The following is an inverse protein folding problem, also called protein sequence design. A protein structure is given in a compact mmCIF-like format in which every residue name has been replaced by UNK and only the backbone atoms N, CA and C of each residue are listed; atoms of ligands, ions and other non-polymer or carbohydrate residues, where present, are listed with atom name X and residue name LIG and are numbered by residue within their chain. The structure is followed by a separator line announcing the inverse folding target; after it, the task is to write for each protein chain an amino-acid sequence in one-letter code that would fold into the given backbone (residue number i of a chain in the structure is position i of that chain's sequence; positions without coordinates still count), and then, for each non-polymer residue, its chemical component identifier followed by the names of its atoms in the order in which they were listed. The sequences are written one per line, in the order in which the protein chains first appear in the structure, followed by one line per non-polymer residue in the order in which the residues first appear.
data_IF_225207894205
#
_entry.id   IF_225207894205
#
_cell.length_a   1.000
_cell.length_b   1.000
_cell.length_c   1.000
_cell.angle_alpha   90.00
_cell.angle_beta   90.00
_cell.angle_gamma   90.00
#
_symmetry.space_group_name_H-M   'P 1'
#
loop_
_entity.id
_entity.type
_entity.pdbx_description
1 polymer ?
#
# COMPACT_ATOMS: atom_id res chain seq x y z
N UNK A 1 -9.59 -36.19 -7.65
CA UNK A 1 -8.19 -35.39 -7.08
C UNK A 1 -8.18 -34.27 -7.53
N UNK A 2 -8.80 -32.92 -6.77
CA UNK A 2 -9.23 -31.96 -6.60
C UNK A 2 -7.99 -30.71 -6.53
N UNK A 3 -6.57 -30.60 -7.63
CA UNK A 3 -6.10 -29.60 -7.18
C UNK A 3 -6.05 -28.69 -6.51
N UNK A 4 -5.81 -28.29 -5.24
CA UNK A 4 -6.05 -26.67 -4.77
C UNK A 4 -4.19 -25.96 -5.58
N UNK A 5 -5.36 -24.45 -5.73
CA UNK A 5 -4.46 -23.84 -6.57
C UNK A 5 -3.17 -23.69 -5.83
N UNK A 6 -2.25 -23.49 -6.40
CA UNK A 6 -0.92 -23.29 -5.93
C UNK A 6 -0.50 -21.54 -5.59
N UNK A 7 -1.01 -20.65 -4.06
CA UNK A 7 -1.02 -19.43 -4.25
C UNK A 7 0.18 -19.24 -4.27
N UNK A 8 1.27 -19.90 -4.15
CA UNK A 8 2.67 -18.96 -5.27
C UNK A 8 2.86 -18.84 -6.31
N UNK A 9 1.97 -19.57 -6.84
CA UNK A 9 2.31 -19.26 -8.72
C UNK A 9 1.31 -18.63 -9.07
N UNK A 10 0.28 -17.95 -8.30
CA UNK A 10 -0.62 -16.58 -8.67
C UNK A 10 0.65 -15.68 -8.23
N UNK A 11 1.06 -15.13 -6.90
CA UNK A 11 1.97 -14.35 -6.63
C UNK A 11 2.98 -14.65 -7.44
N UNK A 12 3.41 -15.45 -8.42
CA UNK A 12 4.89 -14.96 -9.52
C UNK A 12 4.79 -14.25 -10.63
N UNK A 13 3.09 -15.57 -10.84
CA UNK A 13 2.83 -14.20 -12.14
C UNK A 13 2.16 -12.78 -11.89
N UNK A 14 1.82 -12.54 -10.68
CA UNK A 14 1.56 -10.89 -10.85
C UNK A 14 3.02 -10.15 -10.45
N UNK A 15 4.00 -10.69 -10.16
CA UNK A 15 5.17 -10.24 -10.51
C UNK A 15 5.97 -10.44 -11.49
N UNK A 16 5.47 -11.05 -12.08
CA UNK A 16 6.38 -10.88 -13.51
C UNK A 16 4.70 -10.11 -14.73
N UNK A 17 4.20 -9.93 -14.17
CA UNK A 17 3.00 -9.02 -14.87
C UNK A 17 3.78 -7.21 -14.97
N UNK A 18 3.81 -7.42 -13.56
CA UNK A 18 4.54 -6.00 -13.61
C UNK A 18 5.98 -5.76 -13.81
N UNK A 19 6.82 -6.50 -14.17
CA UNK A 19 8.31 -6.87 -14.72
C UNK A 19 8.24 -6.62 -16.39
N UNK A 20 6.99 -6.81 -16.82
CA UNK A 20 6.48 -6.79 -18.53
C UNK A 20 6.44 -5.62 -18.62
N UNK A 21 6.21 -4.23 -18.23
CA UNK A 21 5.70 -3.00 -18.63
C UNK A 21 6.83 -2.04 -18.97
N UNK A 22 8.00 -2.62 -17.80
CA UNK A 22 9.41 -1.39 -18.09
C UNK A 22 9.96 -1.41 -18.82
N UNK A 23 9.14 -2.44 -20.03
CA UNK A 23 10.53 -2.39 -21.03
C UNK A 23 10.31 -0.91 -22.60
N UNK A 24 9.95 -0.33 -22.03
CA UNK A 24 10.02 1.15 -23.05
C UNK A 24 9.87 2.43 -22.28
N UNK A 25 10.98 3.10 -21.51
CA UNK A 25 11.27 4.65 -21.46
C UNK A 25 12.46 4.71 -20.78
N UNK A 26 13.48 4.37 -21.46
CA UNK A 26 14.76 4.48 -21.32
C UNK A 26 14.73 5.73 -22.00
N UNK A 27 15.40 6.87 -21.69
CA UNK A 27 15.43 8.36 -22.57
C UNK A 27 17.01 8.86 -21.96
N UNK A 28 18.17 8.63 -22.40
CA UNK A 28 19.25 8.98 -22.01
C UNK A 28 19.63 10.89 -21.79
N UNK A 29 18.73 11.14 -20.92
CA UNK A 29 19.25 12.48 -20.42
C UNK A 29 19.03 12.17 -18.79
N UNK A 30 20.06 12.70 -17.98
CA UNK A 30 20.50 12.09 -16.32
C UNK A 30 19.79 12.57 -15.45
N UNK A 31 18.70 13.54 -15.29
CA UNK A 31 18.34 13.81 -14.64
C UNK A 31 16.95 13.61 -13.67
N UNK A 32 16.80 13.02 -13.17
CA UNK A 32 15.44 12.69 -12.83
C UNK A 32 14.79 13.67 -11.33
N UNK A 33 13.73 14.79 -12.37
CA UNK A 33 13.29 14.69 -10.98
C UNK A 33 11.53 14.96 -11.44
N UNK A 34 10.69 14.87 -10.72
CA UNK A 34 9.56 14.60 -10.69
C UNK A 34 8.78 15.66 -11.69
N UNK A 35 7.90 15.36 -12.86
CA UNK A 35 7.65 16.04 -13.44
C UNK A 35 6.54 17.02 -12.76
N UNK A 36 6.75 18.03 -12.72
CA UNK A 36 5.21 19.11 -12.25
C UNK A 36 4.26 18.71 -12.60
N UNK A 37 2.97 18.40 -12.14
CA UNK A 37 1.49 18.91 -12.60
C UNK A 37 1.40 18.14 -13.85
N UNK A 38 0.74 17.34 -14.30
CA UNK A 38 -0.01 16.46 -15.55
C UNK A 38 -1.32 17.10 -15.18
N UNK A 39 -1.96 17.19 -16.45
CA UNK A 39 -3.64 17.50 -16.24
C UNK A 39 -4.27 16.61 -15.84
N UNK A 40 -3.70 14.84 -15.57
CA UNK A 40 -4.70 14.26 -14.75
C UNK A 40 -4.63 14.24 -13.42
N UNK A 41 -6.16 13.81 -13.37
CA UNK A 41 -6.62 13.75 -12.05
C UNK A 41 -6.15 12.95 -10.34
N UNK A 42 -5.37 12.05 -11.16
CA UNK A 42 -4.14 11.41 -10.20
C UNK A 42 -2.42 11.31 -10.82
N UNK A 43 -1.88 12.14 -9.68
CA UNK A 43 -0.54 12.31 -10.09
C UNK A 43 0.73 10.77 -9.90
N UNK A 44 -0.16 9.95 -8.89
CA UNK A 44 0.56 8.87 -8.93
C UNK A 44 -0.32 7.42 -8.81
N UNK A 45 0.38 6.78 -9.48
CA UNK A 45 -0.97 5.63 -9.67
C UNK A 45 0.75 4.25 -9.00
N UNK A 46 0.18 3.32 -8.22
CA UNK A 46 1.11 2.52 -7.33
C UNK A 46 0.29 0.69 -8.03
N UNK A 47 0.84 -0.04 -7.51
CA UNK A 47 0.84 -1.44 -7.55
C UNK A 47 1.40 -1.57 -6.80
N UNK A 48 1.02 -2.24 -4.91
CA UNK A 48 2.32 -2.77 -4.15
C UNK A 48 1.77 -3.77 -3.83
N UNK A 49 2.76 -5.06 -3.24
CA UNK A 49 1.98 -6.48 -2.65
C UNK A 49 3.70 -6.63 -1.70
N UNK A 50 3.02 -7.92 -0.81
CA UNK A 50 3.66 -8.06 0.24
C UNK A 50 3.08 -8.87 0.99
N UNK A 51 3.64 -9.20 2.50
CA UNK A 51 3.12 -10.10 3.63
C UNK A 51 3.08 -9.02 5.01
N UNK A 52 1.91 -9.20 5.62
CA UNK A 52 1.78 -8.49 7.20
C UNK A 52 2.12 -10.13 7.97
N UNK A 53 3.13 -9.84 9.48
CA UNK A 53 2.80 -10.62 10.67
C UNK A 53 2.05 -10.18 11.95
N UNK A 54 0.99 -10.43 12.17
CA UNK A 54 0.31 -10.82 13.25
C UNK A 54 -0.09 -11.61 13.90
N UNK A 55 -0.71 -11.34 15.63
CA UNK A 55 -1.27 -12.55 15.73
C UNK A 55 -2.48 -12.17 16.16
N UNK A 56 -3.12 -13.72 16.91
CA UNK A 56 -4.86 -13.37 17.10
C UNK A 56 -4.85 -14.69 18.20
N UNK A 57 -5.74 -14.80 18.84
CA UNK A 57 -5.60 -16.15 19.90
C UNK A 57 -5.27 -17.04 19.36
N UNK A 58 -6.23 -17.48 18.14
CA UNK A 58 -5.80 -18.95 17.02
C UNK A 58 -4.34 -18.75 16.57
N UNK A 59 -3.46 -18.08 16.44
CA UNK A 59 -2.23 -18.11 16.22
C UNK A 59 -1.97 -17.12 15.02
N UNK A 60 -0.89 -17.02 14.55
CA UNK A 60 -0.32 -16.62 13.67
C UNK A 60 -1.33 -15.92 12.62
N UNK A 61 -1.32 -14.54 12.40
CA UNK A 61 -2.07 -14.00 11.32
C UNK A 61 -0.92 -13.67 10.58
N UNK A 62 -1.09 -14.32 8.81
CA UNK A 62 -0.14 -13.83 8.09
C UNK A 62 -0.81 -13.59 6.59
N UNK A 63 -1.26 -12.22 6.58
CA UNK A 63 -1.96 -11.46 5.11
C UNK A 63 -1.17 -11.33 4.22
N UNK A 64 -1.42 -12.01 2.75
CA UNK A 64 -1.00 -11.46 1.68
C UNK A 64 -1.72 -10.13 1.24
N UNK A 65 -0.96 -8.90 1.02
CA UNK A 65 -1.64 -7.59 0.61
C UNK A 65 -1.59 -7.20 -1.03
N UNK A 66 -2.42 -7.08 -1.72
CA UNK A 66 -2.49 -6.32 -3.35
C UNK A 66 -3.38 -5.01 -3.13
N UNK A 67 -2.40 -4.35 -3.10
CA UNK A 67 -3.38 -2.94 -2.69
C UNK A 67 -2.31 -1.86 -4.18
N UNK A 68 -3.61 -1.06 -4.23
CA UNK A 68 -3.64 -0.18 -5.84
C UNK A 68 -3.59 1.39 -4.66
N UNK A 69 -2.99 1.71 -5.02
CA UNK A 69 -2.07 3.17 -4.43
C UNK A 69 -2.88 4.13 -5.65
N UNK A 70 -3.49 5.47 -5.17
CA UNK A 70 -3.81 6.10 -6.02
C UNK A 70 -3.83 8.01 -5.74
N UNK A 71 -2.88 8.66 -6.19
CA UNK A 71 -2.82 9.63 -5.13
C UNK A 71 -3.03 11.21 -6.11
N UNK A 72 -3.17 11.99 -5.07
CA UNK A 72 -3.14 13.54 -5.64
C UNK A 72 -2.12 14.62 -4.53
N UNK A 73 -1.24 15.02 -5.89
CA UNK A 73 -0.62 15.97 -5.32
C UNK A 73 -1.33 17.42 -3.90
N UNK A 74 -1.77 17.48 -3.05
CA UNK A 74 -1.82 18.04 -2.17
C UNK A 74 -1.21 19.85 -2.37
N UNK A 75 -0.50 19.86 -3.02
CA UNK A 75 0.11 21.09 -3.21
C UNK A 75 -0.76 22.43 -4.28
N UNK A 76 -1.71 21.40 -5.49
CA UNK A 76 -2.81 21.47 -5.92
C UNK A 76 -3.92 23.08 -5.00
N UNK A 77 -4.48 22.18 -4.00
CA UNK A 77 -5.32 22.82 -2.68
C UNK A 77 -4.43 23.87 -1.88
N UNK A 78 -2.99 23.88 -1.36
CA UNK A 78 -1.89 24.27 -0.30
C UNK A 78 -0.92 24.98 -0.79
N UNK A 79 -1.29 26.64 -1.29
CA UNK A 79 -0.47 27.52 -2.05
C UNK A 79 0.66 27.37 -0.78
N UNK A 80 0.60 27.48 0.71
CA UNK A 80 1.81 27.49 1.31
C UNK A 80 3.02 26.63 1.35
N UNK A 81 2.41 24.96 0.93
CA UNK A 81 3.70 24.29 0.55
C UNK A 81 4.00 23.82 -0.86
N UNK A 82 4.17 24.80 -1.54
CA UNK A 82 3.92 24.81 -3.33
C UNK A 82 5.64 24.68 -3.66
N UNK A 83 6.39 25.69 -2.92
CA UNK A 83 7.57 25.73 -2.82
C UNK A 83 8.76 24.93 -2.10
N UNK A 84 8.13 24.04 -1.21
CA UNK A 84 8.49 23.22 -0.31
C UNK A 84 9.28 21.73 -0.87
N UNK A 85 10.56 21.26 -0.76
CA UNK A 85 11.13 20.63 -1.61
C UNK A 85 10.09 19.41 -1.38
N UNK A 86 9.70 19.27 -0.40
CA UNK A 86 8.53 17.48 -0.17
C UNK A 86 7.40 17.40 -0.86
N UNK A 87 7.16 16.86 -1.38
CA UNK A 87 5.68 16.56 -1.48
C UNK A 87 4.71 15.84 -0.68
N UNK A 88 3.40 16.52 -0.52
CA UNK A 88 2.16 16.07 0.03
C UNK A 88 1.36 15.26 -1.00
N UNK A 89 0.79 14.27 -1.10
CA UNK A 89 0.25 13.23 -1.60
C UNK A 89 -0.97 13.12 -0.39
N UNK A 90 -2.43 13.61 -0.91
CA UNK A 90 -3.53 12.62 -0.52
C UNK A 90 -4.16 11.25 -1.26
N UNK A 91 -4.42 10.32 -0.83
CA UNK A 91 -4.34 9.04 -1.03
C UNK A 91 -5.14 8.15 -1.06
N UNK A 92 -5.82 7.37 -1.95
CA UNK A 92 -6.51 6.33 -1.70
C UNK A 92 -6.20 4.64 -1.42
N UNK A 93 -6.18 3.88 -1.79
CA UNK A 93 -5.97 2.28 -1.44
C UNK A 93 -6.97 1.33 -1.58
N UNK A 94 -7.55 0.70 -2.71
CA UNK A 94 -8.65 -0.21 -2.18
C UNK A 94 -7.52 -1.68 -2.11
N UNK A 95 -7.73 -2.23 -1.23
CA UNK A 95 -7.16 -3.55 -1.31
C UNK A 95 -7.77 -4.74 -0.90
N UNK A 96 -7.00 -5.94 -1.27
CA UNK A 96 -7.53 -7.25 -1.06
C UNK A 96 -6.80 -8.00 -0.39
N UNK A 97 -6.79 -8.79 0.73
CA UNK A 97 -5.56 -9.49 1.76
C UNK A 97 -6.27 -10.49 1.58
N UNK A 98 -5.96 -11.70 0.91
CA UNK A 98 -6.30 -13.16 1.85
C UNK A 98 -4.83 -13.63 2.41
N UNK A 99 -5.52 -14.43 3.48
CA UNK A 99 -4.45 -15.11 4.13
C UNK A 99 -5.04 -16.94 4.60
N UNK A 100 -3.85 -17.27 4.66
CA UNK A 100 -4.57 -18.71 4.72
C UNK A 100 -4.11 -19.54 6.54
N UNK A 101 -3.81 -18.35 7.00
CA UNK A 101 -3.56 -18.11 8.44
C UNK A 101 -4.61 -17.38 9.64
N UNK A 102 -4.99 -18.15 10.58
CA UNK A 102 -5.07 -19.07 11.08
C UNK A 102 -5.57 -19.86 10.26
N UNK A 103 -6.55 -19.69 10.29
CA UNK A 103 -7.46 -20.43 8.81
C UNK A 103 -7.81 -19.79 7.74
N UNK A 104 -7.94 -20.19 6.47
CA UNK A 104 -8.61 -19.42 5.31
C UNK A 104 -9.61 -18.19 5.72
N UNK A 105 -8.94 -17.04 5.28
CA UNK A 105 -9.82 -15.56 5.07
C UNK A 105 -9.27 -14.72 4.32
N UNK A 106 -10.20 -14.01 3.82
CA UNK A 106 -9.75 -12.67 3.38
C UNK A 106 -10.53 -11.37 3.97
N UNK A 107 -9.57 -10.23 3.43
CA UNK A 107 -9.67 -8.98 3.26
C UNK A 107 -10.29 -8.19 2.51
N UNK A 108 -11.19 -7.29 2.45
CA UNK A 108 -11.09 -5.86 1.38
C UNK A 108 -11.39 -4.83 2.09
N UNK A 109 -10.91 -3.80 1.57
CA UNK A 109 -10.80 -2.34 2.44
C UNK A 109 -9.81 -1.44 1.00
N UNK A 110 -10.46 -0.02 1.88
CA UNK A 110 -9.96 1.06 1.56
C UNK A 110 -9.23 1.72 2.20
N UNK A 111 -7.94 2.25 2.20
CA UNK A 111 -7.35 3.13 2.78
C UNK A 111 -7.48 4.15 2.47
N UNK A 112 -7.72 5.29 2.93
CA UNK A 112 -7.82 6.57 2.79
C UNK A 112 -6.68 7.94 3.62
N UNK A 113 -5.30 8.17 3.02
CA UNK A 113 -4.41 8.73 3.69
C UNK A 113 -3.84 10.15 3.12
N UNK A 114 -2.39 10.14 3.91
CA UNK A 114 -1.99 11.24 3.46
C UNK A 114 -0.27 10.68 3.54
N UNK A 115 0.37 11.05 2.11
CA UNK A 115 1.92 10.81 2.28
C UNK A 115 2.89 11.64 2.28
N UNK A 116 3.64 12.00 2.70
CA UNK A 116 4.95 13.26 2.86
C UNK A 116 5.77 12.51 2.01
N UNK A 117 6.43 13.02 0.98
CA UNK A 117 7.80 12.32 0.76
C UNK A 117 8.47 13.53 0.25
N UNK A 118 10.06 13.21 1.08
CA UNK A 118 11.24 14.17 0.72
C UNK A 118 12.25 13.61 0.09
N UNK A 119 12.73 14.19 -1.33
CA UNK A 119 14.03 13.96 -2.02
C UNK A 119 14.99 13.99 -1.32
N UNK A 120 15.93 13.21 -1.37
CA UNK A 120 17.02 12.30 -0.56
C UNK A 120 17.92 13.40 -1.58
N UNK A 121 17.96 12.45 -2.65
CA UNK A 121 18.79 13.15 -4.50
C UNK A 121 17.98 12.58 -5.35
N UNK A 122 18.77 12.71 -6.38
CA UNK A 122 17.78 12.41 -8.06
C UNK A 122 17.13 11.08 -7.96
N UNK A 123 17.47 10.30 -7.71
CA UNK A 123 17.50 8.58 -7.48
C UNK A 123 16.37 8.31 -6.65
N UNK A 124 16.60 9.06 -5.02
CA UNK A 124 16.14 8.74 -3.78
C UNK A 124 14.65 9.22 -3.18
N UNK A 125 13.58 9.20 -2.95
CA UNK A 125 12.60 9.76 -1.78
C UNK A 125 12.63 8.89 -1.03
N UNK A 126 12.95 9.54 0.13
CA UNK A 126 12.04 9.01 1.66
C UNK A 126 10.40 9.33 1.77
N UNK A 127 9.48 8.42 2.47
CA UNK A 127 8.31 9.33 2.76
C UNK A 127 8.02 8.33 4.16
N UNK A 128 7.03 8.95 4.39
CA UNK A 128 6.22 8.46 5.24
C UNK A 128 4.47 8.83 5.40
N UNK A 129 3.76 7.80 5.91
CA UNK A 129 2.48 7.82 5.36
C UNK A 129 1.83 7.79 6.72
N UNK A 130 0.53 7.87 6.33
CA UNK A 130 -0.61 7.11 7.65
C UNK A 130 -2.27 7.37 6.86
N UNK A 131 -2.73 6.24 7.20
CA UNK A 131 -4.39 5.86 6.80
C UNK A 131 -5.36 5.58 7.43
N UNK A 132 -6.11 5.71 6.84
CA UNK A 132 -7.70 5.16 7.87
C UNK A 132 -8.40 4.57 7.17
N UNK A 133 -9.23 4.09 7.12
CA UNK A 133 -10.62 3.54 6.36
C UNK A 133 -11.61 2.00 6.81
N UNK A 134 -12.30 1.94 5.62
CA UNK A 134 -13.48 1.15 6.02
C UNK A 134 -12.54 -0.33 5.34
N UNK A 135 -12.81 -1.70 6.54
CA UNK A 135 -12.33 -2.75 6.04
C UNK A 135 -13.31 -3.62 6.23
N UNK A 136 -13.56 -4.87 5.19
CA UNK A 136 -14.64 -6.28 5.41
C UNK A 136 -13.46 -7.27 5.72
N UNK A 137 -13.76 -8.06 7.07
CA UNK A 137 -12.94 -9.28 7.15
C UNK A 137 -13.63 -10.44 7.80
N UNK A 138 -13.46 -11.65 6.82
CA UNK A 138 -13.90 -12.76 6.99
C UNK A 138 -13.54 -13.73 8.12
N UNK A 139 -12.40 -13.15 8.70
CA UNK A 139 -11.73 -14.01 9.97
C UNK A 139 -12.49 -13.70 11.25
N UNK A 140 -12.98 -14.22 11.70
CA UNK A 140 -14.01 -14.82 13.27
C UNK A 140 -12.49 -15.14 14.30
N UNK A 141 -12.63 -14.76 15.36
CA UNK A 141 -11.38 -15.07 16.25
C UNK A 141 -11.88 -14.86 17.17
N UNK A 142 -11.46 -15.15 18.81
CA UNK A 142 -11.44 -14.56 19.78
C UNK A 142 -11.23 -13.71 20.31
N UNK A 143 -10.28 -12.97 19.55
CA UNK A 143 -10.06 -11.18 19.53
C UNK A 143 -10.39 -10.19 19.17
N UNK A 144 -11.01 -10.76 17.42
CA UNK A 144 -11.76 -9.89 16.71
C UNK A 144 -12.99 -10.84 16.27
N UNK A 145 -14.06 -10.07 16.31
CA UNK A 145 -15.04 -10.46 15.38
C UNK A 145 -15.42 -10.05 14.16
N UNK A 146 -15.53 -11.42 13.31
CA UNK A 146 -15.35 -10.93 11.63
C UNK A 146 -16.81 -9.70 11.21
N UNK A 147 -16.53 -9.18 9.94
CA UNK A 147 -17.48 -8.08 9.35
C UNK A 147 -16.38 -7.19 9.09
N UNK A 148 -17.20 -5.92 9.15
CA UNK A 148 -16.98 -4.51 9.23
C UNK A 148 -15.97 -4.01 10.26
N UNK A 149 -14.67 -3.52 10.07
CA UNK A 149 -13.95 -3.49 11.32
C UNK A 149 -13.23 -1.75 10.18
N UNK A 150 -12.49 -1.32 10.69
CA UNK A 150 -11.82 0.20 10.36
C UNK A 150 -9.84 -0.20 10.12
N UNK A 151 -9.49 0.35 9.62
CA UNK A 151 -8.12 -0.20 9.34
C UNK A 151 -7.28 0.99 9.83
N UNK A 152 -6.26 1.26 10.89
CA UNK A 152 -5.62 2.26 11.21
C UNK A 152 -4.28 2.26 10.63
N UNK A 153 -3.34 2.66 9.92
CA UNK A 153 -2.21 2.54 9.30
C UNK A 153 -0.99 3.31 9.41
N UNK A 154 0.14 3.55 9.89
CA UNK A 154 1.43 4.24 9.53
C UNK A 154 1.89 3.28 9.07
N UNK A 155 2.99 4.53 8.13
CA UNK A 155 4.14 3.19 7.42
C UNK A 155 5.50 4.60 6.96
N UNK A 156 5.80 4.06 6.50
CA UNK A 156 7.66 4.51 5.89
C UNK A 156 8.04 4.01 4.81
N UNK A 157 8.54 4.39 4.04
CA UNK A 157 9.19 3.70 3.09
C UNK A 157 9.87 4.52 1.75
N UNK A 158 10.52 4.17 1.48
CA UNK A 158 11.69 4.42 0.30
C UNK A 158 11.42 4.41 -1.26
N UNK A 159 11.24 5.10 -2.29
CA UNK A 159 11.07 5.17 -3.36
C UNK A 159 12.43 5.45 -4.23
N UNK A 160 12.95 3.95 -4.79
CA UNK A 160 14.13 4.41 -5.84
C UNK A 160 13.52 4.41 -7.28
N UNK A 161 13.47 5.92 -7.82
CA UNK A 161 13.31 6.11 -9.39
C UNK A 161 14.40 5.31 -10.25
N UNK A 162 13.72 4.76 -11.13
CA UNK A 162 14.42 4.36 -12.03
C UNK A 162 13.86 4.90 -13.94
N UNK A 163 13.06 6.00 -13.67
CA UNK A 163 12.88 6.84 -14.96
C UNK A 163 12.40 8.28 -14.13
N UNK A 164 12.17 9.52 -14.68
CA UNK A 164 11.73 10.72 -14.16
C UNK A 164 10.08 10.45 -14.12
N UNK A 165 9.64 9.45 -14.18
CA UNK A 165 8.14 9.30 -14.31
C UNK A 165 7.41 7.57 -13.55
N UNK A 166 8.48 6.79 -12.92
CA UNK A 166 8.31 5.71 -12.09
C UNK A 166 9.56 5.32 -10.80
N UNK A 167 9.07 4.95 -10.04
CA UNK A 167 9.80 4.28 -8.99
C UNK A 167 9.14 3.01 -8.55
N UNK A 168 10.50 2.41 -7.86
CA UNK A 168 10.70 1.14 -7.20
C UNK A 168 10.10 1.17 -5.67
N UNK A 169 9.43 1.12 -4.79
CA UNK A 169 8.99 1.35 -3.58
C UNK A 169 9.36 0.01 -2.61
N UNK A 170 9.93 0.61 -1.50
CA UNK A 170 10.05 -0.50 -0.55
C UNK A 170 9.70 0.19 0.98
N UNK A 171 8.51 -0.68 1.54
CA UNK A 171 7.81 -0.32 2.20
C UNK A 171 7.46 -0.76 3.61
N UNK A 172 7.56 -0.42 5.01
CA UNK A 172 6.95 -1.07 6.29
C UNK A 172 5.84 -0.22 6.75
N UNK A 173 4.93 -0.89 7.35
CA UNK A 173 3.79 -0.30 7.57
C UNK A 173 3.53 -0.87 9.17
N UNK A 174 2.91 -0.59 9.96
CA UNK A 174 2.01 -1.19 11.11
C UNK A 174 0.64 -0.91 11.18
N UNK A 175 -0.46 -1.68 11.25
CA UNK A 175 -1.69 -1.96 10.78
C UNK A 175 -2.23 -2.10 11.84
N UNK A 176 -3.50 -1.48 12.57
CA UNK A 176 -4.61 -2.06 13.84
C UNK A 176 -5.99 -2.17 12.77
N UNK A 177 -6.26 -2.99 13.09
CA UNK A 177 -7.85 -3.23 13.13
C UNK A 177 -8.41 -3.46 13.83
N UNK A 178 -9.56 -2.62 14.01
CA UNK A 178 -10.85 -3.23 15.26
C UNK A 178 -12.13 -2.25 14.69
N UNK A 179 -13.23 -2.99 15.51
CA UNK A 179 -14.44 -2.07 14.45
C UNK A 179 -15.30 -1.76 15.21
N UNK A 180 -14.11 -1.08 16.01
CA UNK A 180 -14.84 -0.10 16.81
C UNK A 180 -15.66 0.22 18.00
N UNK A 181 -15.53 -1.22 18.41
CA UNK A 181 -16.80 -1.45 19.78
C UNK A 181 -17.79 -1.91 19.02
N UNK A 182 -18.44 -1.85 17.59
CA UNK A 182 -19.48 -2.05 16.91
C UNK A 182 -19.78 -3.54 17.48
N UNK A 183 -19.29 -4.69 17.67
CA UNK A 183 -19.20 -6.03 17.52
C UNK A 183 -18.16 -6.22 18.76
N UNK A 184 -18.86 -7.54 19.86
CA UNK A 184 -17.91 -8.30 20.21
C UNK A 184 -17.54 -9.26 19.88
N UNK A 185 -16.31 -10.19 20.18
CA UNK A 185 -14.55 -9.11 20.69
C UNK A 185 -14.63 -8.51 20.33
N UNK A 186 -13.68 -7.51 20.11
CA UNK A 186 -13.04 -6.14 19.71
C UNK A 186 -11.79 -5.98 20.48
N UNK A 187 -10.44 -6.94 20.56
CA UNK A 187 -9.05 -6.74 21.08
C UNK A 187 -8.61 -6.18 20.04
N UNK A 188 -9.24 -6.25 18.89
CA UNK A 188 -8.18 -5.64 17.31
C UNK A 188 -6.92 -6.36 17.12
N UNK A 189 -6.75 -6.44 15.88
CA UNK A 189 -5.36 -7.17 15.15
C UNK A 189 -4.72 -6.21 14.47
N UNK A 190 -3.14 -6.68 15.45
CA UNK A 190 -2.21 -5.81 14.69
C UNK A 190 -0.77 -6.45 13.98
N UNK A 191 -0.82 -5.51 13.32
CA UNK A 191 -0.05 -6.36 11.84
C UNK A 191 1.23 -5.43 11.25
N UNK A 192 2.38 -6.00 11.36
CA UNK A 192 3.67 -5.55 10.93
C UNK A 192 3.64 -5.73 9.50
N UNK A 193 3.90 -4.86 8.32
CA UNK A 193 3.71 -5.35 7.17
C UNK A 193 4.86 -4.91 6.24
N UNK A 194 5.35 -5.61 5.36
CA UNK A 194 6.42 -5.46 4.52
C UNK A 194 5.87 -5.11 2.89
N UNK A 195 6.35 -4.87 2.25
CA UNK A 195 5.79 -4.33 1.18
C UNK A 195 6.99 -3.71 -0.32
N UNK A 196 6.32 -4.71 -1.40
CA UNK A 196 7.39 -3.69 -2.51
C UNK A 196 6.53 -2.74 -3.06
N UNK A 197 6.38 -2.48 -4.02
CA UNK A 197 5.90 -1.41 -5.03
C UNK A 197 6.07 -0.78 -6.31
N UNK A 198 5.32 -0.82 -7.50
CA UNK A 198 5.97 0.22 -8.29
C UNK A 198 4.75 1.34 -8.67
N UNK A 199 5.63 2.29 -8.69
CA UNK A 199 4.43 4.06 -9.01
C UNK A 199 5.06 4.14 -10.19
N UNK A 200 3.75 5.06 -11.04
CA UNK A 200 4.12 5.60 -12.04
C UNK A 200 3.34 6.99 -11.38
N UNK A 201 4.07 8.16 -12.16
CA UNK A 201 4.14 9.18 -11.39
C UNK A 201 3.94 10.32 -12.86
N UNK A 202 2.94 11.22 -13.25
CA UNK A 202 2.60 12.02 -14.06
C UNK A 202 1.89 13.50 -13.75
#
# INVERSE_FOLDING_TARGET
MSGKPNLYRICILTALMALSAVGSAWSADGRIVPQSVSDSYFNEWGLYTGAGYGRVAEGPYVPIFLILHLGVDAKRWLPLIREHRGTLTVFIEPQFNPSGTPKQNAEIGLGIGLKYSYPVNETISMYALGSVGPHYMTLDTADQAQGFLFADTIGAGMSVFISRGSAINVEYRFRHLSNAGIKSPNLGVNSNIGLIGFTLFY
#
